data_IF_922280242335
#
_entry.id   IF_922280242335
#
_cell.length_a   1.000
_cell.length_b   1.000
_cell.length_c   1.000
_cell.angle_alpha   90.00
_cell.angle_beta   90.00
_cell.angle_gamma   90.00
#
_symmetry.space_group_name_H-M   'P 1'
#
loop_
_entity.id
_entity.type
_entity.pdbx_description
1 polymer ?
#
# COMPACT_ATOMS: atom_id res chain seq x y z
N UNK A 1 -35.33 5.36 -15.24
CA UNK A 1 -34.54 4.24 -15.57
C UNK A 1 -32.80 4.14 -15.25
N UNK A 2 -32.82 4.03 -14.09
CA UNK A 2 -31.19 4.36 -13.09
C UNK A 2 -30.79 3.05 -13.63
N UNK A 3 -29.40 2.82 -14.35
CA UNK A 3 -28.83 1.89 -14.32
C UNK A 3 -28.25 1.17 -12.99
N UNK A 4 -28.88 0.08 -12.95
CA UNK A 4 -28.66 -1.29 -12.49
C UNK A 4 -27.54 -2.13 -12.01
N UNK A 5 -27.15 -1.71 -13.51
CA UNK A 5 -25.61 -2.63 -13.65
C UNK A 5 -24.70 -2.17 -12.94
N UNK A 6 -24.52 -2.84 -11.43
CA UNK A 6 -23.41 -2.86 -10.61
C UNK A 6 -23.22 -4.13 -11.19
N UNK A 7 -22.17 -4.82 -11.61
CA UNK A 7 -22.34 -5.71 -12.41
C UNK A 7 -22.35 -7.30 -12.27
N UNK A 8 -23.09 -8.01 -12.93
CA UNK A 8 -22.97 -9.41 -12.80
C UNK A 8 -21.46 -9.48 -13.27
N UNK A 9 -20.60 -8.56 -13.89
CA UNK A 9 -19.34 -9.04 -14.17
C UNK A 9 -18.31 -9.05 -13.04
N UNK A 10 -18.58 -8.08 -12.18
CA UNK A 10 -17.54 -8.14 -11.21
C UNK A 10 -18.02 -9.72 -10.29
N UNK A 11 -18.74 -10.20 -9.87
CA UNK A 11 -18.58 -11.65 -9.66
C UNK A 11 -18.62 -12.77 -10.68
N UNK A 12 -18.18 -12.63 -11.44
CA UNK A 12 -17.52 -13.50 -12.77
C UNK A 12 -16.45 -13.23 -12.19
N UNK A 13 -15.81 -12.19 -12.78
CA UNK A 13 -14.43 -11.67 -12.68
C UNK A 13 -13.51 -12.52 -11.32
N UNK A 14 -14.45 -12.07 -9.96
CA UNK A 14 -13.99 -12.72 -9.15
C UNK A 14 -14.04 -14.34 -9.41
N UNK A 15 -14.78 -15.33 -9.75
CA UNK A 15 -14.57 -16.50 -9.79
C UNK A 15 -13.57 -16.51 -11.01
N UNK A 16 -13.48 -16.51 -12.40
CA UNK A 16 -12.38 -16.80 -13.04
C UNK A 16 -10.80 -16.31 -12.29
N UNK A 17 -10.58 -14.87 -11.26
CA UNK A 17 -9.72 -14.89 -11.00
C UNK A 17 -9.41 -16.13 -9.57
N UNK A 18 -9.89 -16.35 -8.90
CA UNK A 18 -9.93 -17.93 -7.73
C UNK A 18 -9.29 -18.75 -8.59
N UNK A 19 -9.69 -19.12 -10.16
CA UNK A 19 -9.77 -19.89 -10.90
C UNK A 19 -8.13 -20.02 -11.38
N UNK A 20 -7.81 -18.88 -12.28
CA UNK A 20 -6.36 -18.41 -12.91
C UNK A 20 -5.36 -18.20 -11.38
N UNK A 21 -5.60 -17.78 -10.08
CA UNK A 21 -4.84 -17.47 -9.06
C UNK A 21 -4.18 -18.94 -8.38
N UNK A 22 -5.44 -19.96 -8.25
CA UNK A 22 -5.34 -21.47 -7.77
C UNK A 22 -4.57 -22.21 -8.89
N UNK A 23 -4.54 -22.15 -10.03
CA UNK A 23 -3.98 -22.49 -11.55
C UNK A 23 -2.59 -22.17 -11.24
N UNK A 24 -2.45 -20.83 -11.31
CA UNK A 24 -0.99 -20.00 -11.10
C UNK A 24 -0.32 -20.46 -10.03
N UNK A 25 -1.08 -20.86 -8.66
CA UNK A 25 -0.21 -21.64 -7.38
C UNK A 25 0.00 -22.67 -7.36
N UNK A 26 -0.58 -23.54 -8.12
CA UNK A 26 -1.08 -25.13 -8.47
C UNK A 26 0.63 -25.29 -9.24
N UNK A 27 0.68 -24.46 -10.66
CA UNK A 27 1.78 -24.33 -11.32
C UNK A 27 2.83 -24.74 -11.01
N UNK A 28 3.44 -23.24 -10.14
CA UNK A 28 4.88 -23.06 -9.24
C UNK A 28 4.41 -24.47 -8.23
N UNK A 29 4.01 -24.58 -7.47
CA UNK A 29 3.81 -25.63 -7.00
C UNK A 29 4.05 -27.10 -7.45
N UNK A 30 4.04 -27.19 -8.48
CA UNK A 30 4.32 -28.49 -9.55
C UNK A 30 5.50 -28.24 -9.53
N UNK A 31 5.90 -27.17 -10.11
CA UNK A 31 7.07 -26.79 -10.77
C UNK A 31 8.30 -26.35 -9.75
N UNK A 32 8.04 -26.66 -8.46
CA UNK A 32 8.76 -26.46 -7.47
C UNK A 32 9.41 -25.04 -7.68
N UNK A 33 8.97 -23.44 -7.91
CA UNK A 33 9.07 -22.77 -8.09
C UNK A 33 8.47 -22.00 -6.72
N UNK A 34 9.21 -21.05 -6.28
CA UNK A 34 8.48 -20.07 -4.74
C UNK A 34 7.94 -19.16 -5.12
N UNK A 35 6.87 -19.07 -4.67
CA UNK A 35 6.07 -17.87 -4.70
C UNK A 35 6.18 -17.06 -3.93
N UNK A 36 6.51 -16.90 -2.63
CA UNK A 36 6.94 -16.58 -1.51
C UNK A 36 8.58 -16.48 -1.21
N UNK A 37 9.42 -15.43 -1.08
CA UNK A 37 10.95 -15.10 -0.85
C UNK A 37 10.97 -14.84 0.70
N UNK A 38 12.11 -14.49 1.50
CA UNK A 38 12.28 -13.84 2.64
C UNK A 38 13.91 -13.84 2.22
N UNK A 39 14.32 -12.36 2.03
CA UNK A 39 15.56 -11.89 1.82
C UNK A 39 16.63 -12.56 0.99
N UNK A 40 15.82 -12.82 0.13
CA UNK A 40 16.63 -14.09 -1.24
C UNK A 40 16.30 -15.19 -1.33
N UNK A 41 16.20 -15.55 -0.13
CA UNK A 41 15.49 -17.67 0.44
C UNK A 41 14.29 -17.63 -0.13
N UNK A 42 13.89 -19.05 -1.16
CA UNK A 42 13.05 -18.88 -1.27
C UNK A 42 11.80 -19.78 0.61
N UNK A 43 10.74 -18.84 0.14
CA UNK A 43 9.72 -19.05 1.29
C UNK A 43 9.35 -20.86 1.19
N UNK A 44 8.71 -21.45 2.80
CA UNK A 44 8.59 -22.75 2.60
C UNK A 44 7.61 -22.97 1.58
N UNK A 45 7.65 -24.44 0.86
CA UNK A 45 7.24 -24.91 -0.06
C UNK A 45 5.46 -24.93 0.38
N UNK A 46 4.80 -25.62 1.66
CA UNK A 46 3.40 -24.90 1.95
C UNK A 46 2.44 -23.59 1.86
N UNK A 47 3.34 -22.51 1.77
CA UNK A 47 2.78 -21.30 1.37
C UNK A 47 2.03 -21.08 -0.11
N UNK A 48 3.15 -22.01 -1.30
CA UNK A 48 2.39 -22.33 -2.25
C UNK A 48 1.12 -22.94 -2.36
N UNK A 49 1.01 -23.55 -1.47
CA UNK A 49 -0.15 -24.83 -1.33
C UNK A 49 -1.40 -23.57 -0.53
N UNK A 50 -1.03 -23.17 0.28
CA UNK A 50 -2.14 -22.01 1.10
C UNK A 50 -2.60 -20.86 -0.13
N UNK A 51 -1.39 -20.54 -1.26
CA UNK A 51 -1.97 -19.55 -1.92
C UNK A 51 -3.22 -20.11 -3.41
N UNK A 52 -2.92 -21.87 -3.19
CA UNK A 52 -3.65 -21.94 -3.91
C UNK A 52 -5.20 -22.42 -3.30
N UNK A 53 -4.99 -22.83 -2.07
CA UNK A 53 -6.37 -23.16 -1.48
C UNK A 53 -7.45 -21.77 -1.08
N UNK A 54 -6.45 -20.42 -0.90
CA UNK A 54 -7.27 -19.18 -0.99
C UNK A 54 -8.21 -19.08 -2.18
N UNK A 55 -7.41 -19.59 -3.52
CA UNK A 55 -7.80 -19.25 -5.04
C UNK A 55 -8.90 -20.23 -5.04
N UNK A 56 -8.83 -21.54 -4.95
CA UNK A 56 -10.03 -22.44 -5.01
C UNK A 56 -10.96 -21.72 -3.76
N UNK A 57 -11.15 -21.70 -2.36
CA UNK A 57 -12.15 -21.22 -1.46
C UNK A 57 -12.64 -20.07 -2.47
N UNK A 58 -11.78 -18.74 -2.52
CA UNK A 58 -12.56 -17.51 -3.28
C UNK A 58 -14.04 -17.93 -4.68
N UNK A 59 -12.87 -18.93 -5.36
CA UNK A 59 -14.02 -19.25 -6.19
C UNK A 59 -14.98 -20.09 -6.21
N UNK A 60 -15.02 -21.31 -5.53
CA UNK A 60 -16.31 -21.74 -5.11
C UNK A 60 -17.11 -20.76 -4.10
N UNK A 61 -16.54 -20.08 -2.82
CA UNK A 61 -17.33 -18.47 -2.93
C UNK A 61 -17.81 -17.94 -3.81
N UNK A 62 -17.16 -17.05 -4.00
CA UNK A 62 -17.93 -16.53 -5.48
C UNK A 62 -19.04 -17.26 -6.14
N UNK A 63 -18.78 -18.08 -6.56
CA UNK A 63 -19.89 -19.22 -7.52
C UNK A 63 -20.46 -19.43 -6.69
N UNK A 64 -20.74 -19.82 -5.27
CA UNK A 64 -22.10 -19.60 -4.31
C UNK A 64 -22.88 -18.52 -4.01
N UNK A 65 -21.83 -17.46 -4.08
CA UNK A 65 -22.76 -15.72 -4.30
C UNK A 65 -23.53 -15.14 -5.27
N UNK A 66 -22.65 -16.32 -6.49
CA UNK A 66 -23.61 -16.18 -8.13
C UNK A 66 -24.80 -17.23 -7.85
N UNK A 67 -24.96 -18.16 -7.55
CA UNK A 67 -25.99 -19.12 -7.83
C UNK A 67 -26.91 -18.77 -6.29
N UNK A 68 -26.77 -18.11 -5.43
CA UNK A 68 -27.29 -18.26 -3.92
C UNK A 68 -27.83 -16.88 -3.54
N UNK A 69 -27.15 -15.65 -3.56
CA UNK A 69 -26.79 -14.48 -3.09
C UNK A 69 -25.70 -14.45 -2.28
N UNK A 70 -25.71 -12.71 -1.20
CA UNK A 70 -24.36 -12.86 -0.39
C UNK A 70 -24.75 -13.14 0.86
N UNK A 71 -25.54 -14.81 1.81
CA UNK A 71 -25.27 -15.05 2.54
C UNK A 71 -24.39 -14.34 3.63
N UNK A 72 -25.08 -14.09 4.79
CA UNK A 72 -23.44 -13.30 6.08
C UNK A 72 -22.73 -13.62 6.36
N UNK A 73 -22.33 -15.90 6.19
CA UNK A 73 -21.36 -16.18 6.36
C UNK A 73 -20.26 -16.32 4.79
N UNK A 74 -20.90 -16.30 4.34
CA UNK A 74 -20.08 -15.74 2.73
C UNK A 74 -19.80 -14.55 2.60
N UNK A 75 -20.06 -13.70 3.00
CA UNK A 75 -19.67 -12.18 3.32
C UNK A 75 -18.27 -12.14 4.02
N UNK A 76 -18.29 -13.09 5.38
CA UNK A 76 -17.47 -12.89 6.37
C UNK A 76 -16.32 -13.85 5.76
N UNK A 77 -16.22 -15.02 5.09
CA UNK A 77 -15.77 -15.43 4.51
C UNK A 77 -14.95 -14.88 2.92
N UNK A 78 -15.32 -13.84 2.53
CA UNK A 78 -14.76 -13.46 1.32
C UNK A 78 -14.06 -12.28 1.83
N UNK A 79 -14.59 -11.65 3.34
CA UNK A 79 -13.58 -10.80 4.06
C UNK A 79 -12.32 -11.45 4.14
N UNK A 80 -12.49 -12.88 4.60
CA UNK A 80 -11.16 -13.81 5.03
C UNK A 80 -10.14 -13.62 4.35
N UNK A 81 -10.79 -14.45 2.91
CA UNK A 81 -10.43 -14.83 2.04
C UNK A 81 -9.16 -12.73 1.24
N UNK A 82 -10.37 -12.07 1.16
CA UNK A 82 -10.04 -10.55 1.04
C UNK A 82 -8.67 -10.18 1.63
N UNK A 83 -8.78 -10.92 2.89
CA UNK A 83 -7.28 -10.42 3.85
C UNK A 83 -6.07 -10.82 3.75
N UNK A 84 -6.50 -12.70 3.28
CA UNK A 84 -4.96 -13.06 3.13
C UNK A 84 -5.32 -12.88 1.95
N UNK A 85 -5.58 -12.43 1.07
CA UNK A 85 -5.42 -12.38 -0.71
C UNK A 85 -4.25 -11.07 -0.49
N UNK A 86 -4.75 -9.95 0.57
CA UNK A 86 -4.25 -8.75 0.67
C UNK A 86 -2.69 -8.78 1.62
N UNK A 87 -2.72 -9.96 2.49
CA UNK A 87 -1.53 -10.11 2.84
C UNK A 87 -0.34 -10.61 2.03
N UNK A 88 -0.65 -11.19 0.97
CA UNK A 88 -0.08 -12.24 -0.52
C UNK A 88 0.23 -10.56 -1.30
N UNK A 89 -0.12 -9.63 -1.76
CA UNK A 89 -0.40 -8.76 -2.01
C UNK A 89 0.79 -8.05 -2.05
N UNK A 90 0.98 -8.00 -0.33
CA UNK A 90 1.58 -6.82 0.34
C UNK A 90 3.28 -6.18 0.00
N UNK A 91 3.80 -7.12 -0.97
CA UNK A 91 4.86 -6.64 -1.14
C UNK A 91 4.89 -6.09 -2.36
N UNK A 92 3.86 -6.20 -3.54
CA UNK A 92 3.66 -5.56 -4.58
C UNK A 92 4.19 -4.51 -4.68
N UNK A 93 3.89 -3.30 -3.73
CA UNK A 93 4.26 -2.14 -3.49
C UNK A 93 6.01 -1.94 -4.06
N UNK A 94 6.78 -2.79 -3.42
CA UNK A 94 8.31 -2.53 -3.53
C UNK A 94 8.27 -3.04 -4.81
N UNK A 95 7.75 -4.37 -5.23
CA UNK A 95 8.27 -4.42 -6.61
C UNK A 95 7.99 -3.31 -7.71
N UNK A 96 6.41 -2.75 -7.26
CA UNK A 96 6.42 -1.52 -8.30
C UNK A 96 7.64 -0.38 -8.17
N UNK A 97 7.85 0.01 -6.79
CA UNK A 97 8.78 1.12 -6.30
C UNK A 97 10.52 0.53 -7.31
N UNK A 98 10.62 -0.83 -7.14
CA UNK A 98 11.92 -0.90 -7.69
C UNK A 98 11.81 -1.03 -9.27
N UNK A 99 10.79 -1.53 -10.09
CA UNK A 99 10.75 -1.27 -11.38
C UNK A 99 10.52 -0.17 -11.94
N UNK A 100 9.81 0.76 -10.78
CA UNK A 100 9.79 2.35 -11.17
C UNK A 100 10.70 3.39 -11.36
N UNK A 101 12.22 2.90 -10.51
CA UNK A 101 13.53 3.17 -10.60
C UNK A 101 14.66 2.38 -11.60
N UNK A 102 14.08 2.15 -12.31
CA UNK A 102 14.49 0.60 -13.36
C UNK A 102 15.55 0.17 -12.62
N UNK A 103 15.13 -0.98 -11.52
CA UNK A 103 15.45 -1.68 -10.98
C UNK A 103 14.42 -2.96 -11.31
N UNK A 104 15.31 -4.14 -11.24
CA UNK A 104 14.54 -5.38 -11.44
C UNK A 104 14.14 -5.83 -10.28
N UNK A 105 13.00 -6.55 -10.54
CA UNK A 105 12.06 -7.52 -9.24
C UNK A 105 13.10 -8.63 -8.70
N UNK A 106 13.64 -8.95 -7.79
CA UNK A 106 13.83 -10.20 -6.67
C UNK A 106 13.37 -11.47 -7.64
N UNK A 107 12.57 -11.61 -8.10
CA UNK A 107 11.68 -12.58 -8.89
C UNK A 107 10.41 -12.30 -9.73
N UNK A 108 10.31 -12.42 -10.98
CA UNK A 108 8.98 -12.25 -11.75
C UNK A 108 7.99 -13.01 -11.45
N UNK A 109 8.06 -14.15 -10.59
CA UNK A 109 7.24 -14.77 -10.13
C UNK A 109 5.74 -14.44 -8.63
N UNK A 110 6.98 -14.15 -8.22
CA UNK A 110 6.66 -13.23 -6.52
C UNK A 110 6.26 -12.55 -7.14
N UNK A 111 6.44 -11.51 -7.98
CA UNK A 111 5.98 -10.35 -8.33
C UNK A 111 4.21 -10.64 -8.83
N UNK A 112 4.64 -11.61 -10.20
CA UNK A 112 3.21 -11.97 -10.78
C UNK A 112 2.12 -12.29 -9.52
N UNK A 113 2.70 -12.88 -8.34
CA UNK A 113 1.48 -13.72 -7.61
C UNK A 113 1.16 -12.36 -6.78
N UNK A 114 2.09 -11.47 -6.25
CA UNK A 114 1.44 -10.45 -5.07
C UNK A 114 0.76 -9.25 -6.19
N UNK A 115 0.82 -9.67 -7.58
CA UNK A 115 -0.42 -8.32 -8.73
C UNK A 115 -1.46 -9.10 -8.40
N UNK A 116 -0.99 -10.70 -8.98
CA UNK A 116 -2.40 -11.15 -8.99
C UNK A 116 -2.89 -11.14 -7.79
N UNK A 117 -2.61 -11.14 -6.57
CA UNK A 117 -3.35 -11.63 -4.94
C UNK A 117 -3.72 -9.62 -5.23
N UNK A 118 -3.36 -8.59 -5.49
CA UNK A 118 -3.78 -7.40 -5.58
C UNK A 118 -5.03 -7.24 -5.75
N UNK A 119 -5.15 -8.02 -7.40
CA UNK A 119 -6.39 -7.67 -8.10
C UNK A 119 -7.47 -8.62 -7.32
N UNK A 120 -7.17 -9.81 -6.85
CA UNK A 120 -7.90 -10.38 -6.12
C UNK A 120 -8.31 -10.11 -4.89
N UNK A 121 -7.71 -9.37 -3.97
CA UNK A 121 -8.25 -8.19 -2.83
C UNK A 121 -9.33 -7.35 -3.04
N UNK A 122 -9.25 -6.75 -4.57
CA UNK A 122 -9.91 -5.36 -5.08
C UNK A 122 -11.48 -6.21 -5.62
N UNK A 123 -11.08 -7.74 -5.94
CA UNK A 123 -12.60 -8.58 -6.46
C UNK A 123 -13.07 -8.91 -5.45
N UNK A 124 -12.89 -9.14 -4.67
CA UNK A 124 -13.00 -9.88 -3.35
C UNK A 124 -13.60 -8.81 -2.57
N UNK A 125 -13.21 -7.87 -2.09
CA UNK A 125 -13.97 -6.95 -1.76
C UNK A 125 -15.03 -6.35 -2.14
N UNK A 126 -15.40 -6.37 -3.65
CA UNK A 126 -16.09 -5.48 -4.56
C UNK A 126 -17.37 -6.30 -4.24
N UNK A 127 -17.01 -7.79 -4.46
CA UNK A 127 -18.05 -8.85 -4.67
C UNK A 127 -18.58 -8.83 -2.92
N UNK A 128 -18.18 -8.53 -2.23
CA UNK A 128 -18.88 -8.51 -0.80
C UNK A 128 -19.27 -7.68 -0.11
N UNK A 129 -19.32 -6.39 -0.91
CA UNK A 129 -19.78 -4.87 -0.54
C UNK A 129 -20.72 -4.53 -1.55
N UNK A 130 -20.97 -5.71 -2.30
CA UNK A 130 -22.00 -5.77 -3.75
C UNK A 130 -24.01 -5.30 -3.23
N UNK A 131 -24.08 -5.83 -1.75
CA UNK A 131 -25.18 -5.46 -0.91
C UNK A 131 -25.54 -4.50 -0.82
N UNK A 132 -24.84 -3.08 0.13
CA UNK A 132 -25.18 -2.33 0.73
C UNK A 132 -25.50 -1.00 -0.34
N UNK A 133 -26.46 -0.44 -0.93
CA UNK A 133 -26.84 1.05 -0.59
C UNK A 133 -28.12 1.02 -0.81
N UNK A 134 -28.22 1.78 0.68
CA UNK A 134 -29.05 2.88 0.81
C UNK A 134 -29.11 3.98 0.28
N UNK A 135 -30.14 4.58 -1.14
CA UNK A 135 -30.23 5.45 -1.45
C UNK A 135 -30.85 6.74 -1.17
N UNK A 136 -30.00 7.30 -0.08
CA UNK A 136 -30.44 8.47 0.42
C UNK A 136 -30.21 9.74 -0.26
N UNK A 137 -31.09 10.67 -0.40
CA UNK A 137 -30.87 11.76 -1.07
C UNK A 137 -29.66 12.84 -0.57
N UNK A 138 -28.42 12.85 -1.62
CA UNK A 138 -26.96 13.31 -1.62
C UNK A 138 -27.66 14.78 -1.69
N UNK A 139 -27.54 15.12 -0.58
CA UNK A 139 -27.23 16.61 -0.16
C UNK A 139 -25.36 17.13 -0.29
N UNK A 140 -25.55 18.12 -1.03
CA UNK A 140 -24.21 18.77 -1.91
C UNK A 140 -23.82 19.23 -0.35
N UNK A 141 -22.40 18.41 0.15
CA UNK A 141 -22.03 19.25 1.62
C UNK A 141 -20.99 20.32 1.14
N UNK A 142 -20.49 21.17 1.91
CA UNK A 142 -19.74 22.31 1.39
C UNK A 142 -17.81 21.82 1.79
N UNK A 143 -17.10 22.05 1.13
CA UNK A 143 -15.68 21.71 1.65
C UNK A 143 -15.49 22.31 2.96
N UNK A 144 -15.22 21.33 3.37
CA UNK A 144 -14.95 21.22 5.45
C UNK A 144 -13.50 20.74 5.78
N UNK A 145 -12.72 21.57 6.52
CA UNK A 145 -11.77 20.59 7.78
C UNK A 145 -12.07 19.22 8.16
N UNK A 146 -11.21 18.68 8.57
CA UNK A 146 -11.12 17.26 9.55
C UNK A 146 -11.15 18.18 10.90
N UNK A 147 -11.95 17.13 11.23
CA UNK A 147 -11.88 17.34 13.26
C UNK A 147 -10.50 17.72 13.76
N UNK A 148 -10.42 18.38 14.65
CA UNK A 148 -9.15 18.30 15.35
C UNK A 148 -8.25 17.14 15.54
N UNK A 149 -8.34 16.08 15.46
CA UNK A 149 -8.13 15.03 15.83
C UNK A 149 -7.59 14.30 14.85
N UNK A 150 -8.14 14.22 13.94
CA UNK A 150 -7.71 14.38 12.35
C UNK A 150 -6.83 15.12 12.20
N UNK A 151 -6.91 16.33 12.48
CA UNK A 151 -5.40 16.96 11.86
C UNK A 151 -4.45 17.03 12.47
N UNK A 152 -4.75 16.52 14.26
CA UNK A 152 -2.94 15.92 15.43
C UNK A 152 -3.09 14.56 14.42
N UNK A 153 -3.61 13.99 14.29
CA UNK A 153 -3.31 12.45 13.25
C UNK A 153 -2.15 12.95 12.09
N UNK A 154 -3.17 14.10 11.23
CA UNK A 154 -2.36 14.23 10.00
C UNK A 154 -0.32 15.00 10.39
N UNK A 155 -0.89 15.69 11.52
CA UNK A 155 0.54 16.37 11.73
C UNK A 155 1.55 15.15 12.47
N UNK A 156 1.19 14.40 13.42
CA UNK A 156 1.64 13.13 13.89
C UNK A 156 2.16 12.16 12.69
N UNK A 157 1.62 12.25 11.68
CA UNK A 157 1.80 11.37 10.14
C UNK A 157 3.17 11.98 9.46
N UNK A 158 2.64 13.42 9.80
CA UNK A 158 4.03 14.48 9.36
C UNK A 158 4.93 14.23 9.46
N UNK A 159 4.86 14.57 10.89
CA UNK A 159 6.36 14.15 11.77
C UNK A 159 6.85 13.29 12.25
N UNK A 160 6.37 12.03 11.57
CA UNK A 160 6.78 10.48 11.56
C UNK A 160 7.92 10.56 10.67
N UNK A 161 8.12 11.51 9.57
CA UNK A 161 9.48 11.49 8.87
C UNK A 161 10.28 12.27 8.93
N UNK A 162 10.35 13.22 10.01
CA UNK A 162 11.54 14.10 10.39
C UNK A 162 12.87 13.04 10.82
N UNK A 163 12.99 11.87 11.14
CA UNK A 163 13.81 11.26 11.68
C UNK A 163 14.97 10.80 10.07
N UNK A 164 14.15 10.38 9.38
CA UNK A 164 14.56 9.97 8.20
C UNK A 164 14.75 11.16 7.06
N UNK A 165 14.19 12.17 7.62
CA UNK A 165 14.64 13.22 6.79
C UNK A 165 16.09 13.77 7.18
N UNK A 166 16.18 14.20 8.62
CA UNK A 166 17.46 14.25 9.29
C UNK A 166 18.61 12.98 9.04
N UNK A 167 18.64 11.89 8.93
CA UNK A 167 19.10 10.87 8.44
C UNK A 167 19.87 11.25 6.26
N UNK A 168 18.76 11.40 6.18
CA UNK A 168 18.74 11.82 4.82
C UNK A 168 19.84 13.05 4.52
N UNK A 169 19.91 13.90 4.96
CA UNK A 169 20.63 15.12 5.25
C UNK A 169 21.85 15.17 6.01
N UNK A 170 21.94 14.25 6.89
CA UNK A 170 23.03 13.51 7.24
C UNK A 170 23.89 13.23 5.86
N UNK A 171 23.45 12.39 5.46
CA UNK A 171 24.20 11.62 4.11
C UNK A 171 24.23 12.61 3.29
N UNK A 172 23.35 13.47 2.80
CA UNK A 172 23.91 14.38 1.63
C UNK A 172 24.57 15.21 1.69
N UNK A 173 25.05 15.63 3.20
CA UNK A 173 26.26 17.20 3.44
C UNK A 173 27.57 16.02 3.50
N UNK A 174 27.58 14.86 3.26
CA UNK A 174 28.62 13.87 3.52
C UNK A 174 29.22 13.41 4.87
N UNK A 175 28.24 13.57 5.45
CA UNK A 175 28.15 13.00 7.12
C UNK A 175 28.17 11.45 7.01
N UNK A 176 28.05 10.68 8.37
CA UNK A 176 27.92 9.25 8.36
C UNK A 176 26.98 9.40 9.42
N UNK A 177 25.54 8.47 9.37
CA UNK A 177 24.75 8.16 9.75
C UNK A 177 24.52 6.44 9.80
N UNK A 178 24.32 5.96 11.34
CA UNK A 178 24.21 4.77 11.22
C UNK A 178 25.37 3.83 9.95
N UNK A 179 26.62 4.08 10.64
CA UNK A 179 28.12 3.30 10.10
C UNK A 179 28.07 3.62 8.77
N UNK A 180 27.69 4.19 8.00
CA UNK A 180 27.50 4.05 6.46
C UNK A 180 27.45 5.80 6.43
N UNK A 181 28.77 6.31 5.58
CA UNK A 181 28.86 7.71 5.00
C UNK A 181 27.94 7.79 3.96
N UNK A 182 27.68 9.47 3.46
CA UNK A 182 26.84 9.32 2.13
C UNK A 182 27.64 9.29 0.82
N UNK A 183 28.77 9.14 1.04
CA UNK A 183 29.72 8.59 -0.32
C UNK A 183 29.56 6.71 -0.32
N UNK A 184 29.52 6.26 0.53
CA UNK A 184 29.47 4.77 0.31
C UNK A 184 27.62 4.73 0.28
N UNK A 185 26.83 4.73 0.90
CA UNK A 185 25.49 5.06 0.37
C UNK A 185 25.00 5.35 -1.15
N UNK A 186 25.93 6.59 -1.98
CA UNK A 186 25.75 6.26 -3.06
C UNK A 186 25.94 5.64 -3.98
N UNK A 187 27.27 4.85 -3.85
CA UNK A 187 27.96 3.97 -4.24
C UNK A 187 27.07 2.46 -3.98
N UNK A 188 26.34 2.48 -3.19
CA UNK A 188 25.10 1.23 -2.65
C UNK A 188 24.18 1.28 -3.75
N UNK A 189 23.73 2.92 -3.84
CA UNK A 189 22.77 3.44 -5.14
C UNK A 189 22.91 2.42 -6.51
N UNK A 190 24.43 3.23 -6.63
CA UNK A 190 24.50 2.73 -8.05
C UNK A 190 24.92 1.73 -8.32
N UNK A 191 25.49 0.50 -7.61
CA UNK A 191 25.32 -1.00 -7.26
C UNK A 191 24.17 -1.25 -8.03
N UNK A 192 23.25 -0.71 -7.12
CA UNK A 192 21.99 -1.39 -7.22
C UNK A 192 20.88 -0.85 -8.46
N UNK A 193 21.51 -0.41 -9.70
CA UNK A 193 21.53 0.38 -10.95
C UNK A 193 20.95 1.22 -10.94
N UNK A 194 20.52 2.76 -9.71
CA UNK A 194 20.66 3.73 -9.56
C UNK A 194 21.50 4.67 -10.65
N UNK A 195 20.92 5.50 -11.75
CA UNK A 195 21.28 6.18 -12.84
C UNK A 195 20.90 7.47 -12.86
N UNK A 196 21.99 8.38 -13.93
CA UNK A 196 21.75 9.33 -14.20
C UNK A 196 21.10 10.57 -13.44
N UNK A 197 19.46 10.74 -13.57
CA UNK A 197 18.77 11.67 -12.54
C UNK A 197 18.72 11.21 -11.06
N UNK A 198 18.62 9.52 -11.26
CA UNK A 198 18.47 9.43 -9.79
C UNK A 198 19.58 9.38 -8.97
N UNK A 199 20.66 9.24 -9.27
CA UNK A 199 22.37 9.40 -8.50
C UNK A 199 22.19 10.76 -8.52
N UNK A 200 21.78 11.92 -9.43
CA UNK A 200 22.33 13.33 -8.92
C UNK A 200 20.99 13.83 -8.27
N UNK A 201 20.06 12.90 -7.85
CA UNK A 201 18.63 13.82 -6.96
C UNK A 201 19.18 13.02 -5.32
N UNK A 202 20.33 11.87 -5.53
CA UNK A 202 20.80 10.95 -4.66
C UNK A 202 22.15 12.52 -3.70
N UNK A 203 22.64 12.50 -4.39
CA UNK A 203 23.64 13.55 -3.84
C UNK A 203 22.97 14.67 -3.24
N UNK A 204 21.87 15.56 -3.92
CA UNK A 204 21.12 16.22 -2.15
C UNK A 204 19.97 16.08 -1.76
N UNK A 205 20.22 14.39 -1.24
CA UNK A 205 19.86 14.03 -0.41
C UNK A 205 18.31 13.60 -0.86
N UNK A 206 17.55 13.64 -2.04
CA UNK A 206 16.39 13.62 -2.83
C UNK A 206 16.02 12.24 -3.54
N UNK A 207 16.26 11.06 -2.48
CA UNK A 207 15.59 9.68 -3.37
C UNK A 207 14.32 9.77 -3.55
N UNK A 208 14.12 9.00 -4.47
CA UNK A 208 12.35 8.03 -4.73
C UNK A 208 11.42 8.52 -3.29
N UNK A 209 12.41 7.56 -1.96
CA UNK A 209 11.34 7.53 -1.16
C UNK A 209 10.89 8.72 -0.42
N UNK A 210 11.96 9.70 -0.82
CA UNK A 210 11.92 11.37 -0.36
C UNK A 210 10.95 11.59 -1.08
N UNK A 211 10.61 11.87 -2.60
CA UNK A 211 9.59 12.28 -3.34
C UNK A 211 8.26 11.78 -2.99
N UNK A 212 8.42 10.46 -2.91
CA UNK A 212 7.02 9.61 -2.64
C UNK A 212 6.61 9.99 -1.06
N UNK A 213 7.36 10.09 -0.24
CA UNK A 213 6.61 10.76 1.23
C UNK A 213 6.44 12.12 1.38
N UNK A 214 6.97 13.30 0.47
CA UNK A 214 6.39 14.46 0.19
C UNK A 214 5.40 14.71 -0.81
N UNK A 215 4.71 13.83 -1.75
CA UNK A 215 3.55 13.63 -2.35
C UNK A 215 2.94 12.88 -1.31
N UNK A 216 3.38 11.92 -0.43
CA UNK A 216 1.96 11.25 0.48
C UNK A 216 1.84 12.51 1.38
N UNK A 217 2.59 13.26 2.11
CA UNK A 217 2.44 14.73 3.52
C UNK A 217 1.31 15.55 2.33
N UNK A 218 1.49 15.52 1.21
CA UNK A 218 0.69 16.31 0.28
C UNK A 218 -0.86 15.68 0.15
N UNK A 219 -0.46 14.56 0.29
CA UNK A 219 -2.20 13.90 -0.37
C UNK A 219 -2.90 13.74 0.82
N UNK A 220 -1.47 13.92 2.28
CA UNK A 220 -2.66 13.43 3.51
C UNK A 220 -3.48 14.19 4.23
N UNK A 221 -2.60 15.76 3.93
CA UNK A 221 -3.06 17.33 4.02
C UNK A 221 -4.18 17.39 2.59
N UNK A 222 -4.14 16.91 1.67
CA UNK A 222 -5.13 17.55 1.17
C UNK A 222 -6.26 16.72 1.52
N UNK A 223 -6.42 15.72 1.86
CA UNK A 223 -7.71 14.66 2.79
C UNK A 223 -8.20 15.56 3.79
N UNK A 224 -7.20 16.33 4.49
CA UNK A 224 -7.94 16.73 6.22
C UNK A 224 -8.42 18.59 5.75
N UNK A 225 -7.60 19.02 4.45
CA UNK A 225 -8.14 20.42 4.53
C UNK A 225 -8.88 20.25 3.33
N UNK A 226 -9.74 21.77 2.93
CA UNK A 226 -10.97 21.91 2.43
C UNK A 226 -9.99 21.98 1.24
N UNK A 227 -8.85 22.30 0.44
CA UNK A 227 -8.42 22.03 -0.78
C UNK A 227 -8.23 21.29 -1.59
N UNK A 228 -8.30 19.98 -0.38
CA UNK A 228 -8.00 18.77 -1.29
C UNK A 228 -9.78 18.10 -1.88
N UNK A 229 -10.84 19.08 -1.41
CA UNK A 229 -12.39 18.89 -2.04
C UNK A 229 -12.59 20.05 -3.56
N UNK A 230 -11.57 20.62 -3.27
CA UNK A 230 -11.87 21.75 -4.52
C UNK A 230 -10.68 21.81 -5.05
N UNK A 231 -10.80 22.08 -6.71
CA UNK A 231 -9.71 22.38 -7.40
C UNK A 231 -8.99 23.91 -7.03
N UNK A 232 -7.32 23.98 -6.50
CA UNK A 232 -7.25 25.52 -6.07
C UNK A 232 -7.08 26.63 -7.43
N UNK A 233 -6.31 27.53 -7.16
CA UNK A 233 -7.32 28.68 -8.45
C UNK A 233 -6.06 28.77 -8.91
N UNK A 234 -5.06 28.09 -9.17
CA UNK A 234 -3.78 28.24 -9.57
C UNK A 234 -4.19 26.52 -11.00
N UNK A 235 -4.88 25.68 -10.79
CA UNK A 235 -5.00 24.72 -11.36
C UNK A 235 -6.22 25.14 -12.76
N UNK A 236 -5.82 26.36 -13.95
CA UNK A 236 -6.48 27.02 -14.49
C UNK A 236 -7.70 26.30 -15.18
N UNK A 237 -7.66 24.93 -15.65
CA UNK A 237 -8.65 24.64 -16.17
C UNK A 237 -9.98 24.06 -15.25
N UNK A 238 -9.53 23.32 -14.17
CA UNK A 238 -10.40 22.61 -13.48
C UNK A 238 -10.65 23.86 -12.17
N UNK A 239 -10.28 24.94 -11.99
CA UNK A 239 -10.61 26.22 -11.26
C UNK A 239 -11.85 25.77 -10.08
N UNK A 240 -11.79 25.82 -9.15
CA UNK A 240 -12.97 25.40 -8.34
C UNK A 240 -14.36 24.58 -8.69
N UNK A 241 -13.77 23.60 -9.15
CA UNK A 241 -14.27 22.21 -9.38
C UNK A 241 -14.50 21.56 -8.40
N UNK A 242 -15.46 20.75 -8.03
CA UNK A 242 -15.61 19.15 -6.72
C UNK A 242 -13.93 18.71 -7.21
N UNK A 243 -13.17 18.10 -6.92
CA UNK A 243 -12.34 16.93 -6.83
C UNK A 243 -12.88 15.79 -6.69
N UNK A 244 -12.46 14.68 -8.02
CA UNK A 244 -13.71 13.54 -7.69
C UNK A 244 -13.08 12.96 -6.66
N UNK A 245 -13.99 12.55 -5.55
CA UNK A 245 -13.52 11.93 -4.43
C UNK A 245 -13.09 10.13 -4.60
N UNK A 246 -13.08 9.60 -5.41
CA UNK A 246 -11.51 8.36 -5.66
C UNK A 246 -10.56 8.49 -6.54
N UNK A 247 -9.68 10.30 -6.78
CA UNK A 247 -8.62 10.75 -7.19
C UNK A 247 -7.89 10.77 -5.84
N UNK A 248 -8.57 11.48 -4.42
CA UNK A 248 -7.17 11.28 -3.18
C UNK A 248 -7.99 10.10 -3.02
N UNK A 249 -8.83 9.28 -2.10
CA UNK A 249 -9.18 8.63 -1.57
C UNK A 249 -8.88 7.09 -2.29
N UNK A 250 -8.71 6.91 -3.73
CA UNK A 250 -7.59 5.60 -3.97
C UNK A 250 -6.38 5.47 -3.85
N UNK A 251 -5.42 6.15 -3.85
CA UNK A 251 -4.22 6.18 -3.43
C UNK A 251 -4.34 6.47 -2.17
N UNK A 252 -4.95 7.01 -1.13
CA UNK A 252 -4.83 7.13 0.19
C UNK A 252 -5.34 5.83 0.66
N UNK A 253 -6.27 5.44 0.35
CA UNK A 253 -6.47 3.75 0.92
C UNK A 253 -5.52 2.69 0.77
N UNK A 254 -5.00 2.91 -0.59
CA UNK A 254 -4.07 2.23 -1.01
C UNK A 254 -2.23 2.35 -0.47
N UNK A 255 -2.33 3.11 -0.16
CA UNK A 255 -1.22 3.85 0.98
C UNK A 255 -1.76 3.52 2.11
N UNK A 256 -2.67 3.53 2.58
CA UNK A 256 -3.13 3.41 4.29
C UNK A 256 -2.42 1.39 3.63
N UNK A 257 -3.66 1.26 3.29
CA UNK A 257 -3.35 -0.38 3.20
C UNK A 257 -1.86 -1.18 3.01
N UNK A 258 -1.13 -0.45 2.58
CA UNK A 258 0.27 -0.86 2.64
C UNK A 258 1.31 -0.52 3.23
N UNK A 259 1.04 0.97 3.79
CA UNK A 259 1.80 1.60 4.86
C UNK A 259 1.47 1.22 6.31
N UNK A 260 0.71 0.95 6.66
CA UNK A 260 -0.11 1.10 8.58
C UNK A 260 0.31 -0.32 8.61
N UNK A 261 0.20 -1.86 7.64
CA UNK A 261 0.53 -2.84 8.32
C UNK A 261 2.23 -2.90 8.29
N UNK A 262 2.67 -2.26 7.63
CA UNK A 262 4.14 -2.30 7.09
C UNK A 262 5.02 -2.00 8.26
N UNK A 263 4.46 -0.34 8.62
CA UNK A 263 4.67 -0.10 9.44
C UNK A 263 4.70 -0.80 10.69
N UNK A 264 3.97 -1.15 10.71
CA UNK A 264 3.00 -1.57 12.53
C UNK A 264 3.64 -3.34 12.98
N UNK A 265 3.92 -4.19 12.21
CA UNK A 265 4.59 -5.25 12.04
C UNK A 265 6.13 -5.03 12.08
N UNK A 266 6.60 -4.16 11.37
CA UNK A 266 8.09 -3.76 10.97
C UNK A 266 8.24 -2.96 12.56
N UNK A 267 7.43 -2.28 13.22
CA UNK A 267 7.80 -1.95 14.47
C UNK A 267 8.14 -3.13 15.52
N UNK A 268 7.00 -4.00 15.00
CA UNK A 268 6.97 -5.27 16.31
C UNK A 268 8.18 -6.19 16.01
N UNK A 269 8.71 -6.33 14.68
CA UNK A 269 10.00 -7.16 14.20
C UNK A 269 11.10 -6.75 14.96
N UNK A 270 11.20 -5.05 15.13
CA UNK A 270 12.52 -4.11 15.23
C UNK A 270 12.40 -4.19 16.87
N UNK A 271 11.52 -4.21 17.54
CA UNK A 271 11.14 -4.56 18.74
C UNK A 271 11.75 -5.82 19.80
N UNK A 272 11.46 -6.80 18.87
CA UNK A 272 12.26 -8.44 18.57
C UNK A 272 12.94 -8.55 18.63
N UNK A 273 13.95 -7.74 17.67
CA UNK A 273 15.36 -7.87 17.46
C UNK A 273 16.10 -7.03 18.47
N UNK A 274 15.53 -5.66 18.49
CA UNK A 274 16.04 -5.18 19.69
C UNK A 274 16.17 -6.10 21.37
N UNK A 275 15.16 -6.65 21.60
CA UNK A 275 15.41 -7.14 22.79
C UNK A 275 16.13 -8.69 22.62
N UNK A 276 16.64 -8.52 21.11
CA UNK A 276 17.45 -9.86 20.83
C UNK A 276 16.84 -11.85 20.75
N UNK A 277 15.37 -11.15 20.33
CA UNK A 277 14.68 -12.36 20.32
C UNK A 277 14.61 -12.87 18.67
N UNK A 278 14.88 -12.22 17.80
CA UNK A 278 15.03 -12.03 16.74
C UNK A 278 16.14 -11.53 15.94
N UNK A 279 17.18 -11.96 14.90
CA UNK A 279 18.00 -11.36 14.13
C UNK A 279 17.66 -10.47 13.60
N UNK A 280 18.51 -9.14 13.20
CA UNK A 280 18.16 -8.25 12.41
C UNK A 280 19.39 -8.88 11.02
N UNK A 281 19.46 -8.63 10.09
CA UNK A 281 20.20 -8.86 8.96
C UNK A 281 21.04 -7.65 8.48
N UNK A 282 22.71 -7.18 8.44
CA UNK A 282 23.02 -6.09 8.24
C UNK A 282 22.54 -5.90 7.04
N UNK A 283 22.61 -6.22 5.57
CA UNK A 283 22.48 -6.30 4.42
C UNK A 283 23.69 -5.14 4.02
N UNK A 284 22.98 -4.26 3.60
CA UNK A 284 24.74 -3.15 2.94
C UNK A 284 24.74 -2.38 4.46
N UNK A 285 24.55 -2.53 5.50
CA UNK A 285 25.25 -1.76 6.58
C UNK A 285 26.56 -2.54 7.18
N UNK A 286 27.22 -1.87 7.91
CA UNK A 286 28.41 -2.34 8.71
C UNK A 286 28.02 -3.30 9.95
N UNK A 287 27.36 -3.20 10.20
CA UNK A 287 26.23 -4.23 11.42
C UNK A 287 25.09 -4.28 11.68
N UNK A 288 24.12 -5.61 12.09
CA UNK A 288 23.08 -5.26 11.98
C UNK A 288 22.43 -4.01 13.01
N UNK A 289 23.05 -3.57 13.83
CA UNK A 289 22.60 -2.90 14.53
C UNK A 289 22.29 -1.09 14.05
N UNK A 290 23.37 -0.85 12.91
CA UNK A 290 23.29 -0.06 11.75
C UNK A 290 21.63 0.12 11.16
N UNK A 291 21.57 -1.48 10.91
CA UNK A 291 20.63 -2.18 9.67
C UNK A 291 19.60 -1.36 10.95
N UNK A 292 19.33 -1.94 12.35
CA UNK A 292 18.27 -1.89 12.93
C UNK A 292 18.15 -0.46 13.56
N UNK A 293 18.74 0.42 13.36
CA UNK A 293 18.77 1.99 13.91
C UNK A 293 17.74 2.25 12.64
N UNK A 294 18.68 2.41 10.99
CA UNK A 294 17.76 2.34 10.36
C UNK A 294 16.20 1.96 9.71
N UNK A 295 15.97 0.44 10.26
CA UNK A 295 14.70 0.33 10.65
C UNK A 295 13.69 0.63 11.17
N UNK A 296 14.14 1.31 12.45
CA UNK A 296 13.53 1.83 13.38
C UNK A 296 12.92 3.04 12.88
N UNK A 297 14.06 4.34 12.40
CA UNK A 297 13.34 5.00 11.76
C UNK A 297 12.11 4.97 10.49
N UNK A 298 12.22 4.05 9.70
CA UNK A 298 11.50 3.80 8.60
C UNK A 298 10.52 3.30 9.42
N UNK A 299 10.31 2.62 10.14
CA UNK A 299 8.97 1.65 10.66
C UNK A 299 7.76 2.44 10.90
N UNK A 300 8.84 3.00 12.04
CA UNK A 300 7.88 4.28 12.38
C UNK A 300 7.23 5.48 11.42
N UNK A 301 8.71 5.95 10.61
CA UNK A 301 7.93 7.11 9.73
C UNK A 301 6.14 6.20 8.79
N UNK A 302 6.44 4.48 8.23
CA UNK A 302 5.35 3.96 7.88
C UNK A 302 4.11 3.59 8.96
N UNK A 303 4.18 3.50 9.59
CA UNK A 303 3.03 3.26 10.94
C UNK A 303 2.74 4.13 11.08
N UNK A 304 3.34 5.46 11.21
CA UNK A 304 2.76 6.71 11.87
C UNK A 304 1.90 7.43 10.35
N UNK A 305 2.85 7.66 9.46
CA UNK A 305 1.79 8.45 8.14
C UNK A 305 0.87 7.18 7.64
N UNK A 306 1.28 6.03 7.69
CA UNK A 306 0.05 4.60 7.71
C UNK A 306 -1.01 4.97 8.12
N UNK A 307 -0.84 4.72 9.63
CA UNK A 307 -2.29 4.83 10.40
C UNK A 307 -2.96 6.70 10.20
N UNK A 308 -2.14 7.74 9.89
CA UNK A 308 -2.69 9.07 9.97
C UNK A 308 -3.55 8.93 8.44
N UNK A 309 -2.82 8.48 7.49
CA UNK A 309 -3.79 8.28 6.14
C UNK A 309 -5.14 7.69 6.57
N UNK A 310 -4.91 6.36 7.05
CA UNK A 310 -6.47 5.50 7.36
C UNK A 310 -7.00 6.12 7.91
N UNK A 311 -6.98 7.41 8.95
CA UNK A 311 -7.86 8.04 9.69
C UNK A 311 -8.38 9.39 8.88
N UNK A 312 -7.53 9.65 8.11
CA UNK A 312 -7.49 10.88 7.26
C UNK A 312 -8.75 10.37 6.24
N UNK A 313 -8.59 9.44 5.55
CA UNK A 313 -9.17 9.10 4.45
C UNK A 313 -10.13 8.36 4.60
N UNK A 314 -10.60 7.78 6.11
CA UNK A 314 -11.95 7.67 6.99
C UNK A 314 -12.92 8.57 6.75
N UNK A 315 -12.03 9.22 7.64
CA UNK A 315 -12.96 10.81 7.59
C UNK A 315 -13.28 11.96 6.57
N UNK A 316 -12.27 11.73 4.99
CA UNK A 316 -12.73 12.06 3.96
C UNK A 316 -14.14 11.60 3.14
N UNK A 317 -13.54 10.41 3.44
CA UNK A 317 -14.62 9.46 2.91
C UNK A 317 -16.10 9.68 3.69
N UNK A 318 -16.07 9.99 4.64
CA UNK A 318 -17.33 10.79 5.42
C UNK A 318 -18.01 11.42 5.20
N UNK A 319 -16.98 12.66 4.61
CA UNK A 319 -16.90 14.30 4.30
C UNK A 319 -17.77 14.49 2.96
N UNK A 320 -17.38 13.27 1.98
CA UNK A 320 -17.36 13.63 0.66
C UNK A 320 -18.64 12.29 0.31
N UNK A 321 -19.25 11.82 1.12
CA UNK A 321 -20.33 10.79 1.25
C UNK A 321 -21.60 11.27 0.21
N UNK A 322 -21.84 12.59 0.01
CA UNK A 322 -22.40 13.46 -0.19
C UNK A 322 -22.84 13.93 -1.93
N UNK A 323 -21.56 13.65 -2.74
CA UNK A 323 -21.62 14.48 -3.85
C UNK A 323 -22.24 13.84 -5.09
N UNK A 324 -23.04 13.63 -5.95
CA UNK A 324 -23.26 13.47 -6.75
C UNK A 324 -22.15 13.44 -8.04
N UNK A 325 -22.07 13.31 -8.90
CA UNK A 325 -20.95 13.91 -9.72
C UNK A 325 -21.34 14.85 -11.12
N UNK A 326 -21.40 16.15 -10.93
CA UNK A 326 -22.05 16.79 -11.80
C UNK A 326 -21.66 16.63 -13.18
N UNK A 327 -22.40 16.28 -14.47
CA UNK A 327 -22.24 15.86 -15.77
C UNK A 327 -21.76 17.12 -16.35
#
# INVERSE_FOLDING_TARGET
MRWQWQPRWARWSAVLWGVVYSGFGLTCVVSGTPLFHHGGDPGPPSLGWAAVAVGVAAALSCGAVLRYGLLPALRRLLWLLCVLAGIAAFSLLMDVITLMFGQGVDSGTAAANHALAAVGTLLLAATARSEHRPADGARVQEPSAASGPVQLAAWAGTAAFLPYAGMKLIWASGGTFAGISGAEMRAVSRRNGASGIWLTLDSWGLDATMLLAALGVFLLWGLVRPWGQVFPRWTLPLRGRRVPRWLPLAPALLGAATLAPYGVFGIGYSALATAGVVTMRQGDFHSSGDALLVAWIGMVAFAGYGLALTAAAHSYGIRTRGLPVAS
#
